data_IF_316619539773
#
_entry.id   IF_316619539773
#
_cell.length_a   1.000
_cell.length_b   1.000
_cell.length_c   1.000
_cell.angle_alpha   90.00
_cell.angle_beta   90.00
_cell.angle_gamma   90.00
#
_symmetry.space_group_name_H-M   'P 1'
#
loop_
_entity.id
_entity.type
_entity.pdbx_description
1 polymer ?
#
# COMPACT_ATOMS: atom_id res chain seq x y z
N UNK A 1 7.23 -3.50 -3.01
CA UNK A 1 7.78 -3.47 -3.90
C UNK A 1 7.72 -4.54 -4.39
N UNK A 2 7.97 -4.48 -5.70
CA UNK A 2 8.07 -6.07 -6.61
C UNK A 2 9.23 -6.38 -6.91
N UNK A 3 10.26 -5.81 -6.51
CA UNK A 3 11.93 -5.72 -6.83
C UNK A 3 12.92 -4.77 -6.74
N UNK A 4 13.62 -4.81 -7.45
CA UNK A 4 14.75 -3.65 -7.40
C UNK A 4 15.38 -2.88 -8.94
N UNK A 5 15.84 -1.89 -8.56
CA UNK A 5 16.07 -1.74 -10.02
C UNK A 5 16.79 -2.14 -10.95
N UNK A 6 17.97 -3.00 -10.01
CA UNK A 6 19.05 -4.42 -11.19
C UNK A 6 17.79 -5.40 -11.77
N UNK A 7 16.81 -5.59 -11.20
CA UNK A 7 15.84 -7.09 -11.58
C UNK A 7 14.16 -6.11 -11.09
N UNK A 8 13.45 -5.28 -11.82
CA UNK A 8 12.38 -4.49 -11.53
C UNK A 8 11.29 -5.48 -11.41
N UNK A 9 11.11 -6.98 -11.62
CA UNK A 9 10.06 -7.74 -11.15
C UNK A 9 10.96 -8.87 -11.01
N UNK A 10 10.84 -9.22 -9.16
CA UNK A 10 11.24 -10.59 -9.08
C UNK A 10 10.34 -11.40 -8.70
N UNK A 11 10.33 -12.63 -9.89
CA UNK A 11 9.28 -13.05 -9.47
C UNK A 11 8.81 -14.11 -8.63
N UNK A 12 9.97 -14.93 -7.15
CA UNK A 12 9.73 -14.76 -6.14
C UNK A 12 9.11 -13.76 -5.16
N UNK A 13 9.13 -12.79 -5.71
CA UNK A 13 8.53 -11.81 -4.32
C UNK A 13 7.51 -11.47 -5.07
N UNK A 14 7.03 -11.63 -6.48
CA UNK A 14 5.73 -11.16 -7.04
C UNK A 14 4.97 -12.40 -6.79
N UNK A 15 5.23 -13.77 -6.99
CA UNK A 15 4.41 -14.98 -6.51
C UNK A 15 4.34 -14.78 -5.00
N UNK A 16 5.27 -14.68 -4.11
CA UNK A 16 4.78 -14.55 -2.84
C UNK A 16 3.65 -13.27 -2.38
N UNK A 17 4.04 -12.54 -2.84
CA UNK A 17 2.73 -11.25 -2.58
C UNK A 17 1.55 -11.38 -3.33
N UNK A 18 0.88 -12.20 -4.18
CA UNK A 18 0.28 -12.77 -5.12
C UNK A 18 -0.05 -13.45 -3.91
N UNK A 19 0.66 -14.70 -3.84
CA UNK A 19 0.14 -16.07 -2.86
C UNK A 19 -0.43 -15.32 -1.82
N UNK A 20 0.10 -14.05 -0.85
CA UNK A 20 -0.37 -13.74 0.14
C UNK A 20 -2.22 -13.35 0.05
N UNK A 21 -2.35 -12.39 -1.22
CA UNK A 21 -3.83 -11.87 -1.64
C UNK A 21 -4.80 -13.19 -2.33
N UNK A 22 -3.76 -14.03 -2.60
CA UNK A 22 -5.18 -14.93 -3.18
C UNK A 22 -5.30 -15.66 -1.84
N UNK A 23 -4.59 -15.66 -0.88
CA UNK A 23 -5.25 -16.35 0.77
C UNK A 23 -6.03 -15.65 1.44
N UNK A 24 -6.09 -14.25 1.46
CA UNK A 24 -6.63 -13.65 2.10
C UNK A 24 -8.42 -13.36 1.51
N UNK A 25 -8.24 -13.64 0.11
CA UNK A 25 -9.25 -13.47 -0.86
C UNK A 25 -9.88 -14.76 -0.44
N UNK A 26 -9.26 -16.28 -0.78
CA UNK A 26 -10.05 -17.21 -0.16
C UNK A 26 -10.53 -17.33 0.99
N UNK A 27 -10.29 -16.14 1.54
CA UNK A 27 -11.00 -16.24 3.17
C UNK A 27 -12.61 -15.30 3.21
N UNK A 28 -12.81 -15.01 1.72
CA UNK A 28 -14.04 -13.89 2.10
C UNK A 28 -13.76 -12.54 2.27
N UNK A 29 -12.41 -12.14 2.01
CA UNK A 29 -12.25 -10.47 2.05
C UNK A 29 -12.13 -10.03 1.01
N UNK A 30 -12.90 -8.65 1.45
CA UNK A 30 -12.44 -7.52 0.05
C UNK A 30 -11.52 -7.16 0.31
N UNK A 31 -10.86 -6.99 -0.75
CA UNK A 31 -8.89 -6.47 -0.81
C UNK A 31 -9.08 -5.19 -2.21
N UNK A 32 -8.13 -4.40 -1.76
CA UNK A 32 -7.78 -3.25 -2.29
C UNK A 32 -5.95 -2.73 -2.26
N UNK A 33 -5.75 -3.23 -3.10
CA UNK A 33 -4.12 -3.21 -3.32
C UNK A 33 -3.62 -1.79 -4.11
N UNK A 34 -3.12 -1.17 -3.12
CA UNK A 34 -2.47 0.21 -3.63
C UNK A 34 -0.76 -0.12 -3.54
N UNK A 35 -0.13 0.45 -4.73
CA UNK A 35 1.54 -0.67 -5.16
C UNK A 35 1.83 0.73 -5.87
N UNK A 36 3.19 0.63 -5.07
CA UNK A 36 4.37 1.86 -5.59
C UNK A 36 5.35 1.50 -6.37
N UNK A 37 5.72 2.86 -7.02
CA UNK A 37 6.20 2.24 -8.45
C UNK A 37 7.71 2.47 -8.04
N UNK A 38 8.32 1.94 -7.10
CA UNK A 38 10.11 2.49 -6.41
C UNK A 38 11.09 1.81 -7.35
N UNK A 39 10.48 0.56 -7.47
CA UNK A 39 11.38 -0.90 -8.37
C UNK A 39 11.77 -0.22 -9.46
N UNK A 40 10.46 0.83 -10.35
CA UNK A 40 10.78 1.15 -11.45
C UNK A 40 11.54 2.32 -11.29
N UNK A 41 11.00 3.26 -10.87
CA UNK A 41 11.36 4.55 -10.70
C UNK A 41 11.11 5.17 -9.37
N UNK A 42 12.63 5.58 -9.75
CA UNK A 42 13.01 6.53 -7.81
C UNK A 42 12.80 7.86 -7.88
N UNK A 43 11.95 8.57 -7.80
CA UNK A 43 11.96 9.86 -8.11
C UNK A 43 13.01 10.86 -7.51
N UNK A 44 13.94 9.99 -6.53
CA UNK A 44 15.50 11.01 -6.46
C UNK A 44 16.40 10.71 -7.26
N UNK A 45 16.02 10.08 -8.08
CA UNK A 45 17.19 9.65 -9.60
C UNK A 45 16.32 10.52 -10.41
N UNK A 46 15.26 11.53 -10.26
CA UNK A 46 14.33 12.13 -11.62
C UNK A 46 14.56 13.19 -11.07
N UNK A 47 15.25 14.12 -10.45
CA UNK A 47 15.21 15.24 -9.09
C UNK A 47 15.60 16.59 -10.50
N UNK A 48 16.27 15.86 -11.38
CA UNK A 48 16.49 16.58 -13.15
C UNK A 48 15.25 17.32 -13.73
N UNK A 49 14.00 16.64 -13.40
CA UNK A 49 12.99 16.72 -14.50
C UNK A 49 12.04 17.74 -13.77
N UNK A 50 12.31 17.87 -12.64
CA UNK A 50 10.97 18.94 -11.59
C UNK A 50 10.54 17.74 -10.72
N UNK A 51 10.41 18.43 -9.41
CA UNK A 51 9.10 17.45 -8.53
C UNK A 51 8.07 16.61 -9.27
N UNK A 52 7.18 17.61 -10.09
CA UNK A 52 5.88 17.09 -10.41
C UNK A 52 5.82 16.14 -11.79
N UNK A 53 6.88 16.42 -12.74
CA UNK A 53 7.38 15.51 -13.95
C UNK A 53 8.07 14.20 -13.22
N UNK A 54 8.83 14.21 -12.40
CA UNK A 54 9.33 12.54 -11.55
C UNK A 54 8.07 12.33 -10.70
N UNK A 55 7.35 13.02 -10.49
CA UNK A 55 5.98 12.21 -9.73
C UNK A 55 5.05 11.56 -10.81
N UNK A 56 4.76 12.23 -11.58
CA UNK A 56 4.20 11.49 -13.37
C UNK A 56 4.81 10.32 -13.36
N UNK A 57 6.43 10.07 -14.21
CA UNK A 57 7.25 8.92 -14.23
C UNK A 57 6.59 7.99 -12.62
N UNK A 58 6.42 8.53 -11.34
CA UNK A 58 5.97 7.26 -10.66
C UNK A 58 4.88 6.63 -10.83
N UNK A 59 4.03 7.44 -11.47
CA UNK A 59 2.40 7.12 -11.63
C UNK A 59 2.29 6.16 -12.54
N UNK A 60 2.94 6.66 -13.76
CA UNK A 60 3.18 5.32 -14.73
C UNK A 60 3.78 3.92 -14.36
N UNK A 61 4.70 4.18 -13.32
CA UNK A 61 5.45 2.98 -12.56
C UNK A 61 4.31 2.15 -11.90
N UNK A 62 3.41 2.64 -11.15
CA UNK A 62 2.65 2.32 -10.37
C UNK A 62 1.84 1.24 -11.42
N UNK A 63 1.23 1.96 -12.85
CA UNK A 63 0.39 1.65 -13.42
C UNK A 63 1.19 0.37 -13.92
N UNK A 64 2.18 0.19 -14.99
CA UNK A 64 2.98 -1.04 -14.39
C UNK A 64 2.99 -2.17 -13.55
N UNK A 65 3.25 -1.41 -12.23
CA UNK A 65 2.97 -2.88 -11.06
C UNK A 65 2.09 -3.40 -11.28
N UNK A 66 0.45 -2.31 -11.58
CA UNK A 66 -0.90 -2.98 -11.20
C UNK A 66 -0.74 -3.50 -12.30
N UNK A 67 -0.80 -3.68 -13.64
CA UNK A 67 -0.57 -4.82 -14.75
C UNK A 67 -0.14 -5.77 -14.39
N UNK A 68 1.45 -5.93 -13.98
CA UNK A 68 2.17 -6.94 -13.41
C UNK A 68 1.29 -8.09 -12.05
N UNK A 69 0.83 -7.42 -11.14
CA UNK A 69 -0.20 -8.04 -10.55
C UNK A 69 -1.43 -8.63 -10.54
N UNK A 70 -1.92 -7.89 -11.82
CA UNK A 70 -3.03 -7.81 -12.20
C UNK A 70 -2.72 -9.55 -12.87
N UNK A 71 -2.07 -9.52 -14.10
CA UNK A 71 -1.53 -10.88 -14.57
C UNK A 71 -1.34 -12.20 -13.64
N UNK A 72 -0.65 -11.57 -12.82
CA UNK A 72 -0.15 -12.69 -11.72
C UNK A 72 -1.35 -13.38 -11.00
N UNK A 73 -2.73 -12.48 -10.73
CA UNK A 73 -3.58 -12.51 -10.06
C UNK A 73 -4.55 -13.55 -11.08
N UNK A 74 -4.92 -13.17 -12.07
CA UNK A 74 -5.59 -14.04 -12.98
C UNK A 74 -5.22 -15.71 -13.21
N UNK A 75 -3.43 -15.70 -13.34
CA UNK A 75 -2.79 -17.10 -12.94
C UNK A 75 -3.24 -17.57 -11.96
N UNK A 76 -3.52 -17.26 -10.19
CA UNK A 76 -4.29 -17.68 -9.34
C UNK A 76 -5.72 -17.83 -9.46
N UNK A 77 -6.67 -17.63 -10.71
CA UNK A 77 -7.94 -17.45 -10.91
C UNK A 77 -8.61 -16.58 -9.81
N UNK A 78 -8.20 -15.73 -9.35
CA UNK A 78 -8.20 -14.24 -8.31
C UNK A 78 -8.77 -13.34 -9.59
N UNK A 79 -10.47 -13.07 -9.28
CA UNK A 79 -11.29 -11.88 -10.37
C UNK A 79 -10.18 -10.17 -9.83
N UNK A 80 -9.55 -9.47 -10.92
CA UNK A 80 -9.02 -8.38 -10.32
C UNK A 80 -9.14 -7.31 -11.52
N UNK A 81 -9.58 -5.97 -10.76
CA UNK A 81 -9.45 -4.84 -11.61
C UNK A 81 -8.59 -3.51 -10.81
N UNK A 82 -8.13 -2.98 -12.44
CA UNK A 82 -7.24 -1.95 -12.03
C UNK A 82 -7.99 -0.68 -11.93
N UNK A 83 -7.58 0.19 -11.65
CA UNK A 83 -8.49 1.75 -10.86
C UNK A 83 -7.32 2.95 -10.76
N UNK A 84 -7.59 3.46 -11.84
CA UNK A 84 -6.00 4.71 -11.93
C UNK A 84 -6.41 5.99 -11.71
N UNK A 85 -5.44 6.88 -10.44
CA UNK A 85 -5.90 8.30 -9.98
C UNK A 85 -5.70 9.10 -11.49
N UNK A 86 -5.17 8.56 -12.58
CA UNK A 86 -4.77 9.27 -13.66
C UNK A 86 -5.59 8.08 -15.23
N UNK A 87 -6.49 8.86 -15.83
CA UNK A 87 -6.38 7.90 -17.23
C UNK A 87 -5.31 7.75 -18.30
N UNK A 88 -5.20 6.44 -18.21
CA UNK A 88 -5.07 5.38 -19.60
C UNK A 88 -5.15 4.84 -20.21
N UNK A 89 -5.59 5.41 -21.20
CA UNK A 89 -6.42 5.08 -22.65
C UNK A 89 -6.15 4.05 -23.34
N UNK A 90 -6.84 2.92 -23.32
CA UNK A 90 -6.45 1.76 -23.84
C UNK A 90 -6.15 0.83 -22.88
N UNK A 91 -5.69 1.10 -21.17
CA UNK A 91 -5.25 0.49 -20.20
C UNK A 91 -6.16 0.24 -19.00
N UNK A 92 -6.23 2.11 -18.43
CA UNK A 92 -6.87 1.67 -17.23
C UNK A 92 -7.88 2.99 -17.13
N UNK A 93 -9.05 3.11 -16.28
CA UNK A 93 -9.85 4.41 -16.63
C UNK A 93 -9.86 4.87 -15.12
N UNK A 94 -9.83 6.29 -15.19
CA UNK A 94 -9.53 6.87 -14.13
C UNK A 94 -10.92 6.42 -12.86
N UNK A 95 -10.15 6.25 -11.36
CA UNK A 95 -10.85 5.74 -10.58
C UNK A 95 -12.11 6.34 -10.24
N UNK A 96 -13.38 5.60 -9.86
CA UNK A 96 -14.73 6.02 -9.83
C UNK A 96 -15.10 5.09 -8.26
N UNK A 97 -15.79 5.63 -7.64
CA UNK A 97 -15.71 4.82 -6.16
C UNK A 97 -17.33 4.26 -7.04
N UNK A 98 -18.11 4.98 -7.53
CA UNK A 98 -18.97 4.87 -8.05
C UNK A 98 -19.20 3.10 -9.12
N UNK A 99 -18.23 3.37 -10.25
CA UNK A 99 -18.23 2.34 -10.58
C UNK A 99 -17.42 1.35 -10.53
N UNK A 100 -16.22 1.41 -9.46
CA UNK A 100 -15.54 0.21 -8.79
C UNK A 100 -16.41 -0.47 -7.53
N UNK A 101 -17.57 0.10 -6.77
CA UNK A 101 -17.59 -0.45 -5.88
C UNK A 101 -18.49 -2.01 -5.87
N UNK A 102 -19.77 -1.73 -7.14
CA UNK A 102 -19.72 -2.98 -7.32
C UNK A 102 -19.08 -4.52 -7.36
N UNK A 103 -17.80 -4.13 -8.16
CA UNK A 103 -16.91 -5.22 -8.14
C UNK A 103 -16.17 -5.53 -6.98
N UNK A 104 -16.05 -4.39 -5.80
CA UNK A 104 -15.26 -3.96 -4.59
C UNK A 104 -16.27 -5.25 -3.97
N UNK A 105 -17.68 -4.82 -3.73
CA UNK A 105 -18.69 -5.49 -3.26
C UNK A 105 -18.69 -6.97 -3.77
N UNK A 106 -18.16 -7.48 -4.80
CA UNK A 106 -18.51 -9.03 -5.49
C UNK A 106 -17.58 -9.82 -5.19
N UNK A 107 -16.43 -8.98 -4.28
CA UNK A 107 -14.89 -9.77 -3.95
C UNK A 107 -14.00 -9.62 -5.29
N UNK A 108 -14.14 -8.92 -6.10
CA UNK A 108 -13.09 -8.45 -7.22
C UNK A 108 -12.28 -7.24 -6.12
N UNK A 109 -10.52 -8.11 -6.12
CA UNK A 109 -9.66 -7.23 -6.12
C UNK A 109 -9.76 -5.87 -6.54
N UNK A 110 -9.39 -4.85 -5.85
CA UNK A 110 -9.41 -3.41 -6.93
C UNK A 110 -7.83 -3.63 -6.74
N UNK A 111 -7.54 -2.99 -7.97
CA UNK A 111 -5.73 -2.53 -7.80
C UNK A 111 -5.77 -1.13 -7.99
N UNK A 112 -5.12 -0.38 -6.84
CA UNK A 112 -5.11 0.89 -7.19
C UNK A 112 -4.07 1.72 -7.94
N UNK A 113 -4.03 2.01 -8.96
CA UNK A 113 -2.35 3.14 -9.39
C UNK A 113 -2.62 4.21 -10.29
N UNK A 114 -1.57 4.79 -10.55
CA UNK A 114 -1.27 6.48 -10.63
C UNK A 114 -1.94 7.19 -9.69
N UNK A 115 -1.37 6.72 -8.32
CA UNK A 115 -1.21 7.59 -6.87
C UNK A 115 -2.71 8.30 -6.92
N UNK A 116 -2.78 9.40 -6.21
CA UNK A 116 -4.07 10.08 -5.88
C UNK A 116 -4.57 10.76 -7.25
N UNK A 117 -3.65 10.62 -8.32
CA UNK A 117 -3.64 11.23 -9.84
C UNK A 117 -3.03 12.60 -9.80
N UNK A 118 -2.15 12.99 -8.84
CA UNK A 118 -1.51 14.52 -8.43
C UNK A 118 -0.39 14.66 -8.05
N UNK A 119 0.58 15.37 -8.77
CA UNK A 119 2.36 15.10 -8.24
C UNK A 119 2.11 15.73 -6.82
N UNK A 120 3.31 15.81 -6.22
CA UNK A 120 3.11 16.13 -4.34
C UNK A 120 3.01 15.11 -3.61
N UNK A 121 2.41 14.19 -3.99
CA UNK A 121 1.36 13.13 -3.15
C UNK A 121 2.12 11.95 -3.13
N UNK A 122 2.09 10.78 -1.69
CA UNK A 122 2.57 9.77 -1.63
C UNK A 122 1.72 8.32 -2.00
N UNK A 123 2.22 7.54 -2.88
CA UNK A 123 1.30 6.41 -2.80
C UNK A 123 0.69 6.24 -1.34
N UNK A 124 1.32 6.14 0.24
CA UNK A 124 0.72 6.44 1.37
C UNK A 124 -0.99 7.36 1.32
N UNK A 125 -0.50 8.23 1.01
CA UNK A 125 -1.77 9.10 0.65
C UNK A 125 -2.89 8.47 -0.10
N UNK A 126 -2.36 7.82 -1.09
CA UNK A 126 -3.41 6.94 -2.21
C UNK A 126 -3.45 6.19 -1.22
N UNK A 127 -3.14 5.00 -0.78
CA UNK A 127 -3.67 3.75 -0.03
C UNK A 127 -4.70 4.52 1.45
N UNK A 128 -4.21 5.52 1.85
CA UNK A 128 -5.06 5.97 2.61
C UNK A 128 -6.87 6.85 2.13
N UNK A 129 -6.22 7.95 1.25
CA UNK A 129 -7.75 7.67 0.36
C UNK A 129 -8.75 6.83 0.25
N UNK A 130 -8.22 5.98 -0.94
CA UNK A 130 -8.99 4.97 -1.32
C UNK A 130 -9.06 3.90 0.05
N UNK A 131 -8.89 3.64 1.21
CA UNK A 131 -9.26 3.11 2.41
C UNK A 131 -10.59 3.75 2.84
N UNK A 132 -10.36 5.38 3.21
CA UNK A 132 -11.47 5.66 2.94
C UNK A 132 -12.66 6.12 2.06
N UNK A 133 -12.37 6.00 0.83
CA UNK A 133 -13.84 5.64 -0.24
C UNK A 133 -14.24 4.44 -0.05
N UNK A 134 -13.30 3.34 0.23
CA UNK A 134 -13.95 2.05 0.11
C UNK A 134 -14.28 1.23 1.39
N UNK A 135 -14.24 2.31 2.34
CA UNK A 135 -15.11 1.71 3.82
C UNK A 135 -14.34 1.13 4.55
N UNK A 136 -12.95 0.74 4.12
CA UNK A 136 -12.08 -0.35 4.77
C UNK A 136 -11.76 -0.29 6.18
N UNK A 137 -11.81 -1.61 7.16
CA UNK A 137 -11.83 -1.84 7.99
C UNK A 137 -10.46 -1.72 8.54
N UNK A 138 -9.26 -1.65 8.14
CA UNK A 138 -7.82 -1.40 8.03
C UNK A 138 -6.78 -1.36 7.11
N UNK A 139 -5.94 -0.30 7.03
CA UNK A 139 -4.76 -0.26 5.88
C UNK A 139 -3.49 -0.88 6.57
N UNK A 140 -3.23 -1.76 5.61
CA UNK A 140 -2.24 -2.91 6.08
C UNK A 140 -0.97 -2.36 4.81
N UNK A 141 0.11 -1.50 6.01
CA UNK A 141 1.61 -0.90 5.24
C UNK A 141 2.43 -2.57 5.71
N UNK A 142 2.13 -3.15 4.46
CA UNK A 142 3.60 -3.89 3.84
C UNK A 142 5.21 -3.22 4.39
N UNK A 143 6.15 -3.38 4.74
CA UNK A 143 7.19 -2.69 4.81
C UNK A 143 8.64 -3.60 5.02
N UNK A 144 9.84 -3.54 5.18
CA UNK A 144 10.73 -4.37 5.16
C UNK A 144 11.37 -4.25 6.79
N UNK A 145 10.58 -3.71 7.64
CA UNK A 145 11.02 -3.61 9.25
C UNK A 145 9.88 -4.30 9.63
N UNK A 146 10.32 -4.80 11.18
CA UNK A 146 8.88 -5.45 11.58
C UNK A 146 7.85 -4.43 12.47
N UNK A 147 7.92 -3.00 12.11
CA UNK A 147 6.47 -2.63 12.63
C UNK A 147 7.44 -0.95 12.78
N UNK A 148 6.73 -0.52 13.57
CA UNK A 148 7.14 1.21 14.08
C UNK A 148 7.77 1.05 15.28
N UNK A 149 8.85 1.78 15.27
CA UNK A 149 9.83 1.93 16.51
C UNK A 149 10.19 2.98 16.53
N UNK A 150 10.96 2.84 17.69
CA UNK A 150 11.21 4.37 18.76
C UNK A 150 12.26 5.28 17.90
N UNK A 151 12.61 4.36 17.40
CA UNK A 151 13.97 5.07 16.62
C UNK A 151 14.59 3.84 14.91
N UNK A 152 15.37 4.37 14.22
CA UNK A 152 15.92 3.46 13.28
C UNK A 152 16.34 2.44 13.90
N UNK A 153 16.18 1.55 13.27
CA UNK A 153 17.05 0.03 14.17
C UNK A 153 18.06 -0.31 13.16
N UNK A 154 18.27 0.22 12.14
CA UNK A 154 19.23 -0.07 11.23
C UNK A 154 20.57 0.99 12.09
N UNK A 155 19.84 2.05 12.44
CA UNK A 155 21.04 3.11 12.86
C UNK A 155 21.27 3.21 14.56
N UNK A 156 20.42 2.20 15.43
CA UNK A 156 19.88 2.87 16.81
C UNK A 156 19.82 1.32 17.22
N UNK A 157 20.76 0.55 17.71
CA UNK A 157 20.77 -0.68 18.48
C UNK A 157 19.51 -1.12 19.66
N UNK A 158 19.06 0.35 20.42
CA UNK A 158 18.01 0.16 21.43
C UNK A 158 16.57 0.77 20.90
N UNK A 159 16.58 0.85 19.66
CA UNK A 159 15.09 0.73 18.99
C UNK A 159 14.15 -0.32 19.66
N UNK A 160 13.35 0.36 20.11
CA UNK A 160 12.49 -0.68 21.08
C UNK A 160 10.97 -0.51 20.31
N UNK A 161 11.02 -1.75 19.75
CA UNK A 161 8.97 -2.08 19.01
C UNK A 161 8.52 -1.46 19.53
N UNK A 162 7.14 -0.56 18.83
CA UNK A 162 6.48 -0.70 19.68
C UNK A 162 4.88 -1.88 19.07
N UNK A 163 4.26 -2.14 19.91
CA UNK A 163 2.83 -3.34 19.49
C UNK A 163 1.65 -2.27 18.77
N UNK A 164 1.64 -1.68 19.90
CA UNK A 164 0.02 -1.00 19.51
C UNK A 164 0.73 0.58 19.90
N UNK A 165 -0.23 1.87 19.13
CA UNK A 165 0.00 3.07 19.13
C UNK A 165 -1.03 4.18 19.12
N UNK A 166 -1.21 4.97 19.80
CA UNK A 166 -2.35 6.15 19.18
C UNK A 166 -1.62 7.26 18.45
N UNK A 167 -2.65 7.13 17.38
CA UNK A 167 -2.38 8.62 16.71
C UNK A 167 -1.66 9.55 17.38
N UNK A 168 -2.40 10.17 17.99
CA UNK A 168 -1.72 11.69 18.69
C UNK A 168 -0.18 11.22 19.60
N UNK A 169 -0.49 9.75 19.78
CA UNK A 169 1.65 9.40 19.94
C UNK A 169 2.45 9.09 19.04
N UNK A 170 2.04 8.54 18.21
CA UNK A 170 2.52 8.30 16.72
C UNK A 170 3.37 10.20 16.55
N UNK A 171 2.18 11.21 16.29
CA UNK A 171 2.83 12.07 15.99
C UNK A 171 3.53 13.20 16.95
N UNK A 172 3.21 12.82 18.13
CA UNK A 172 3.70 13.50 19.32
C UNK A 172 5.37 12.99 19.48
N UNK A 173 5.62 12.22 19.04
CA UNK A 173 6.87 11.35 19.48
C UNK A 173 7.55 11.42 17.69
N UNK A 174 6.89 12.36 16.66
CA UNK A 174 7.83 12.26 15.58
C UNK A 174 7.40 10.94 14.85
N UNK A 175 6.85 10.10 14.81
CA UNK A 175 7.70 8.85 14.24
C UNK A 175 6.96 8.68 12.83
N UNK A 176 7.93 8.48 12.22
CA UNK A 176 7.99 8.10 10.67
C UNK A 176 7.07 6.99 10.17
N UNK A 177 6.10 7.12 10.38
CA UNK A 177 5.37 5.89 9.90
C UNK A 177 4.60 5.76 8.19
N UNK A 178 4.22 7.25 7.92
CA UNK A 178 3.95 7.57 6.46
C UNK A 178 3.65 8.87 6.71
N UNK A 179 3.57 9.61 5.42
CA UNK A 179 3.40 11.28 5.36
C UNK A 179 2.34 11.76 6.03
N UNK A 180 2.77 12.89 6.90
CA UNK A 180 1.59 13.06 7.68
C UNK A 180 -0.07 13.53 7.00
N UNK A 181 0.06 13.59 5.54
CA UNK A 181 -1.54 13.74 5.17
C UNK A 181 -2.08 12.61 5.38
N UNK A 182 -1.22 11.40 4.26
CA UNK A 182 -1.65 10.35 4.88
C UNK A 182 -2.08 9.60 5.94
N UNK A 183 -1.23 10.04 7.56
CA UNK A 183 -1.87 9.28 8.47
C UNK A 183 -2.51 10.44 9.10
N UNK A 184 -2.99 11.74 9.23
CA UNK A 184 -3.99 12.49 9.13
C UNK A 184 -5.40 12.01 8.52
N UNK A 185 -5.26 11.53 7.39
CA UNK A 185 -6.50 10.96 7.01
C UNK A 185 -6.80 9.74 7.52
N UNK A 186 -6.28 8.70 7.73
CA UNK A 186 -6.36 7.46 8.52
C UNK A 186 -6.90 8.19 9.65
N UNK A 187 -6.50 8.84 10.69
CA UNK A 187 -6.97 9.43 11.94
C UNK A 187 -8.58 9.49 11.79
N UNK A 188 -8.67 10.89 10.66
CA UNK A 188 -10.07 11.15 10.40
C UNK A 188 -10.79 10.59 10.09
N UNK A 189 -10.65 9.66 9.29
CA UNK A 189 -11.60 8.56 9.11
C UNK A 189 -11.53 7.61 10.16
N UNK A 190 -11.39 7.11 11.09
CA UNK A 190 -10.90 6.37 11.94
C UNK A 190 -10.48 5.16 11.61
N UNK A 191 -9.65 4.81 10.50
CA UNK A 191 -9.38 3.56 10.11
C UNK A 191 -8.01 2.96 10.79
N UNK A 192 -7.88 1.87 11.53
CA UNK A 192 -6.85 1.72 11.89
C UNK A 192 -5.67 1.86 10.96
N UNK A 193 -4.51 1.39 11.41
CA UNK A 193 -2.86 1.09 10.22
C UNK A 193 -2.18 -0.07 10.86
N UNK A 194 -1.93 -1.12 9.99
CA UNK A 194 -1.11 -1.73 10.36
C UNK A 194 0.33 -2.33 9.90
N UNK A 195 1.06 -1.83 9.90
CA UNK A 195 2.81 -1.63 9.71
C UNK A 195 3.03 -3.08 10.08
N UNK A 196 3.94 -3.64 9.58
CA UNK A 196 4.42 -5.12 9.63
C UNK A 196 5.52 -5.37 8.65
N UNK A 197 6.39 -6.38 9.02
CA UNK A 197 7.65 -6.96 7.45
C UNK A 197 6.70 -7.85 7.18
N UNK A 198 6.82 -7.60 6.13
CA UNK A 198 6.23 -8.43 4.94
C UNK A 198 6.84 -9.68 4.41
N UNK A 199 7.80 -9.88 4.45
CA UNK A 199 9.01 -10.50 4.17
C UNK A 199 9.24 -11.86 5.73
N UNK A 200 8.66 -11.05 6.43
CA UNK A 200 9.04 -12.07 7.71
C UNK A 200 7.62 -12.84 8.26
N UNK A 201 6.64 -12.24 8.15
CA UNK A 201 5.19 -12.60 8.16
C UNK A 201 4.15 -12.73 7.33
N UNK A 202 3.30 -13.65 7.41
CA UNK A 202 1.90 -13.70 5.80
C UNK A 202 0.64 -12.50 6.39
N UNK A 203 0.63 -11.90 5.97
CA UNK A 203 -0.64 -10.96 5.42
C UNK A 203 -2.17 -11.75 6.76
N UNK A 204 -2.20 -13.14 6.10
CA UNK A 204 -3.32 -14.21 6.41
C UNK A 204 -3.34 -14.39 8.54
N UNK A 205 -2.30 -14.37 8.57
CA UNK A 205 -2.11 -14.05 10.44
C UNK A 205 -2.01 -13.11 10.90
N UNK A 206 -2.07 -11.84 10.15
CA UNK A 206 -2.95 -10.70 10.73
C UNK A 206 -4.25 -10.42 10.53
N UNK A 207 -4.83 -10.25 9.61
CA UNK A 207 -6.49 -10.89 9.24
C UNK A 207 -7.08 -11.92 9.97
N UNK A 208 -6.29 -13.05 10.57
CA UNK A 208 -6.85 -13.39 11.57
C UNK A 208 -6.56 -12.92 13.43
N UNK A 209 -6.04 -11.49 13.29
CA UNK A 209 -5.88 -11.15 14.83
C UNK A 209 -4.86 -11.72 15.36
N UNK A 210 -4.16 -11.91 14.44
CA UNK A 210 -2.32 -12.06 15.49
C UNK A 210 -1.84 -11.05 15.65
N UNK A 211 -1.12 -10.59 17.19
CA UNK A 211 -0.20 -9.35 17.17
C UNK A 211 1.04 -9.38 16.21
N UNK A 212 1.03 -9.01 15.18
CA UNK A 212 1.78 -9.09 14.12
C UNK A 212 2.13 -7.74 13.86
N UNK A 213 3.35 -7.36 14.25
CA UNK A 213 4.03 -6.02 14.00
C UNK A 213 3.54 -4.48 15.14
N UNK A 214 3.41 -3.29 14.15
CA UNK A 214 2.49 -2.34 15.13
C UNK A 214 1.26 -1.88 14.44
N UNK A 215 0.36 -1.80 15.33
CA UNK A 215 -1.16 -1.47 15.51
C UNK A 215 -1.18 0.10 15.23
N UNK A 216 -1.75 0.85 15.04
CA UNK A 216 -2.48 2.49 15.37
C UNK A 216 -3.41 2.64 14.75
N UNK A 217 -4.10 2.91 16.24
CA UNK A 217 -5.40 3.50 16.11
C UNK A 217 -5.70 4.67 17.10
N UNK A 218 -6.98 5.08 16.86
CA UNK A 218 -7.76 6.20 18.01
C UNK A 218 -8.17 5.74 18.96
N UNK A 219 -8.18 4.41 19.41
CA UNK A 219 -8.46 3.60 20.73
C UNK A 219 -7.56 3.21 21.37
N UNK A 220 -7.11 2.49 22.68
CA UNK A 220 -6.62 1.63 23.24
C UNK A 220 -6.57 0.47 23.14
#
# INVERSE_FOLDING_TARGET
>A
MLGSHAHPFDRQLLGYAVGQIAECHRCGIKIGVVVGGGNLIRGRAMQWLGTSHADQCGMIATVINGIVIQVHLQQHHIPSRLSSGIDVSGIVHRCSQQEDRPYYEAGTVLIFVGGTGNPLFTTDTAAALRAAEFDADIVIKATKVEGIHSADPEKTKKATLYKRLRYDEAISKNLKIMDLTAFDLCRNATIPICVYNFAKYPLKAIIKGQEIGTLVTNGG
#
